data_IF_528067341188
#
_entry.id   IF_528067341188
#
_cell.length_a   1.000
_cell.length_b   1.000
_cell.length_c   1.000
_cell.angle_alpha   90.00
_cell.angle_beta   90.00
_cell.angle_gamma   90.00
#
_symmetry.space_group_name_H-M   'P 1'
#
loop_
_entity.id
_entity.type
_entity.pdbx_description
1 polymer ?
#
# COMPACT_ATOMS: atom_id res chain seq x y z
N UNK A 1 12.86 31.01 0.57
CA UNK A 1 11.98 30.22 -0.15
C UNK A 1 12.42 28.49 -0.34
N UNK A 2 11.43 27.79 0.83
CA UNK A 2 11.50 26.44 0.75
C UNK A 2 11.04 25.89 -0.49
N UNK A 3 11.74 25.46 -1.18
CA UNK A 3 11.29 24.65 -2.69
C UNK A 3 10.64 23.00 -2.64
N UNK A 4 9.18 23.02 -2.74
CA UNK A 4 9.34 21.92 -3.74
C UNK A 4 8.76 20.64 -2.78
N UNK A 5 7.48 21.10 -1.86
CA UNK A 5 6.59 19.75 -1.44
C UNK A 5 6.08 18.80 -2.44
N UNK A 6 6.86 18.11 -3.35
CA UNK A 6 6.38 17.28 -4.09
C UNK A 6 6.89 16.04 -3.54
N UNK A 7 6.22 15.30 -2.64
CA UNK A 7 6.55 13.63 -1.93
C UNK A 7 6.50 12.73 -2.74
N UNK A 8 6.96 12.45 -3.40
CA UNK A 8 7.65 11.55 -4.35
C UNK A 8 7.56 10.30 -4.44
N UNK A 9 7.57 9.35 -5.35
CA UNK A 9 7.45 7.63 -5.72
C UNK A 9 7.80 7.46 -4.60
N UNK A 10 7.24 6.53 -4.16
CA UNK A 10 7.83 5.55 -3.25
C UNK A 10 8.28 4.07 -3.62
N UNK A 11 8.70 3.61 -3.76
CA UNK A 11 9.38 1.90 -4.15
C UNK A 11 9.67 1.38 -2.54
N UNK A 12 8.82 0.31 -2.58
CA UNK A 12 9.29 -0.72 -2.00
C UNK A 12 9.02 -1.66 -2.34
N UNK A 13 9.86 -3.02 -1.49
CA UNK A 13 9.55 -4.40 -1.95
C UNK A 13 8.64 -5.41 -1.40
N UNK A 14 7.58 -6.40 -2.11
CA UNK A 14 7.17 -7.13 -1.16
C UNK A 14 7.32 -9.05 -1.78
N UNK A 15 7.50 -9.16 -1.10
CA UNK A 15 7.43 -10.71 -1.31
C UNK A 15 6.14 -11.58 -1.45
N UNK A 16 5.84 -12.26 -2.77
CA UNK A 16 5.54 -13.05 -2.58
C UNK A 16 5.58 -14.52 -2.85
N UNK A 17 5.45 -15.60 -2.31
CA UNK A 17 5.48 -16.62 -2.57
C UNK A 17 6.85 -17.17 -2.98
N UNK A 18 7.62 -16.13 -2.06
CA UNK A 18 9.33 -16.69 -1.74
C UNK A 18 10.25 -15.63 -3.15
N UNK A 19 9.28 -15.10 -3.89
CA UNK A 19 10.40 -14.06 -4.44
C UNK A 19 9.84 -12.62 -4.06
N UNK A 20 10.73 -11.38 -4.62
CA UNK A 20 10.53 -10.06 -3.82
C UNK A 20 10.16 -9.43 -5.37
N UNK A 21 8.91 -8.48 -5.33
CA UNK A 21 8.55 -7.89 -6.26
C UNK A 21 8.85 -6.35 -5.97
N UNK A 22 9.09 -5.21 -6.61
CA UNK A 22 9.03 -3.88 -6.69
C UNK A 22 7.46 -2.95 -6.90
N UNK A 23 7.06 -2.57 -5.67
CA UNK A 23 6.10 -2.02 -5.72
C UNK A 23 5.84 -0.57 -5.69
N UNK A 24 5.10 0.23 -6.25
CA UNK A 24 5.75 1.34 -6.63
C UNK A 24 4.38 2.23 -5.75
N UNK A 25 4.38 3.34 -5.25
CA UNK A 25 3.48 4.50 -4.35
C UNK A 25 3.69 5.79 -5.03
N UNK A 26 2.79 5.92 -6.20
CA UNK A 26 2.52 7.43 -5.91
C UNK A 26 1.81 8.38 -5.05
N UNK A 27 2.08 8.88 -4.98
CA UNK A 27 1.53 10.01 -3.38
C UNK A 27 2.40 11.34 -4.06
N UNK A 28 1.01 12.50 -3.70
CA UNK A 28 1.06 14.05 -3.68
C UNK A 28 0.09 14.39 -2.30
N UNK A 29 1.40 15.44 -1.43
CA UNK A 29 0.45 16.07 -1.06
C UNK A 29 -0.78 16.72 -1.27
N UNK A 30 -1.14 17.29 -2.13
CA UNK A 30 -2.04 18.14 -3.10
C UNK A 30 -3.56 17.42 -3.39
N UNK A 31 -3.29 16.36 -3.64
CA UNK A 31 -4.42 15.07 -3.97
C UNK A 31 -4.75 14.89 -2.38
N UNK A 32 -4.01 15.06 -1.36
CA UNK A 32 -4.66 13.38 0.26
C UNK A 32 -5.16 12.41 -0.29
N UNK A 33 -4.65 11.68 -1.27
CA UNK A 33 -5.48 11.10 -1.75
C UNK A 33 -4.34 9.98 -2.59
N UNK A 34 -3.92 8.93 -1.85
CA UNK A 34 -3.26 7.69 -2.29
C UNK A 34 -4.10 7.16 -3.54
N UNK A 35 -4.19 6.43 -4.39
CA UNK A 35 -5.08 5.61 -5.25
C UNK A 35 -5.17 4.53 -4.89
N UNK A 36 -5.64 3.43 -4.11
CA UNK A 36 -5.66 2.53 -3.76
C UNK A 36 -5.72 1.29 -4.52
N UNK A 37 -6.24 1.32 -5.91
CA UNK A 37 -6.29 1.08 -7.52
C UNK A 37 -4.90 0.88 -7.74
N UNK A 38 -3.92 1.87 -7.06
CA UNK A 38 -2.77 1.68 -8.22
C UNK A 38 -2.06 0.28 -7.31
N UNK A 39 -2.37 0.17 -6.01
CA UNK A 39 -1.67 -0.92 -5.11
C UNK A 39 -1.87 -2.54 -5.74
N UNK A 40 -3.68 -2.79 -6.21
CA UNK A 40 -4.30 -3.39 -6.24
C UNK A 40 -4.09 -4.02 -7.71
N UNK A 41 -3.69 -2.81 -8.45
CA UNK A 41 -3.65 -3.22 -10.12
C UNK A 41 -1.42 -3.80 -10.39
N UNK A 42 -0.69 -3.29 -9.31
CA UNK A 42 0.18 -3.86 -9.32
C UNK A 42 -0.08 -5.25 -8.70
N UNK A 43 -0.79 -5.45 -8.04
CA UNK A 43 -0.93 -6.86 -7.51
C UNK A 43 -1.31 -7.98 -8.18
N UNK A 44 -2.51 -7.89 -8.55
CA UNK A 44 -2.85 -8.14 -9.73
C UNK A 44 -2.41 -8.81 -10.96
N UNK A 45 -1.41 -7.74 -11.39
CA UNK A 45 0.50 -8.00 -12.36
C UNK A 45 1.16 -8.81 -11.38
N UNK A 46 1.40 -9.06 -10.28
CA UNK A 46 2.06 -9.78 -9.74
C UNK A 46 1.29 -11.60 -9.43
N UNK A 47 0.42 -11.15 -8.71
CA UNK A 47 -0.32 -12.63 -8.34
C UNK A 47 -0.77 -13.60 -9.56
N UNK A 48 -1.21 -12.34 -10.42
CA UNK A 48 -2.86 -13.23 -11.07
C UNK A 48 -3.90 -13.27 -11.09
N UNK A 49 -4.12 -12.46 -9.93
CA UNK A 49 -5.69 -12.37 -9.10
C UNK A 49 -6.09 -11.40 -9.36
N UNK A 50 -7.26 -11.28 -10.22
CA UNK A 50 -7.81 -10.15 -10.48
C UNK A 50 -8.53 -9.17 -9.23
N UNK A 51 -7.81 -7.77 -9.08
CA UNK A 51 -8.48 -7.08 -8.18
C UNK A 51 -9.58 -6.88 -7.66
N UNK A 52 -10.44 -7.16 -8.44
CA UNK A 52 -12.15 -7.43 -8.39
C UNK A 52 -12.36 -8.48 -7.36
N UNK A 53 -11.45 -9.54 -7.02
CA UNK A 53 -11.74 -10.63 -6.35
C UNK A 53 -10.92 -10.51 -4.84
N UNK A 54 -10.07 -9.58 -4.62
CA UNK A 54 -9.37 -9.05 -3.15
C UNK A 54 -10.27 -7.66 -2.98
N UNK A 55 -10.45 -8.01 -1.38
CA UNK A 55 -11.52 -7.25 -0.51
C UNK A 55 -10.25 -6.57 0.25
N UNK A 56 -9.09 -7.06 0.81
CA UNK A 56 -8.25 -6.05 1.28
C UNK A 56 -7.10 -7.14 1.44
N UNK A 57 -5.97 -6.21 1.54
CA UNK A 57 -4.89 -6.57 2.35
C UNK A 57 -3.69 -6.27 3.48
N UNK A 58 -3.49 -7.40 3.81
CA UNK A 58 -2.92 -7.40 5.01
C UNK A 58 -1.50 -7.38 5.12
N UNK A 59 -0.69 -6.36 4.79
CA UNK A 59 0.70 -6.04 4.78
C UNK A 59 1.53 -5.98 6.26
N UNK A 60 2.08 -7.01 6.35
CA UNK A 60 2.69 -7.48 7.40
C UNK A 60 4.13 -6.65 7.44
N UNK A 61 3.98 -5.57 8.91
CA UNK A 61 5.37 -4.69 8.20
C UNK A 61 6.34 -4.76 9.50
N UNK A 62 7.29 -5.00 9.88
CA UNK A 62 8.68 -5.17 10.73
C UNK A 62 9.62 -6.35 10.08
N UNK A 63 10.58 -5.97 11.20
CA UNK A 63 12.06 -6.88 10.67
C UNK A 63 11.32 -8.27 11.17
N UNK A 64 11.44 -8.97 10.09
CA UNK A 64 11.55 -10.61 10.00
C UNK A 64 12.37 -10.90 11.35
N UNK A 65 12.09 -11.91 12.48
CA UNK A 65 10.86 -13.13 11.82
C UNK A 65 9.88 -12.30 12.46
N UNK A 66 9.29 -11.75 13.11
CA UNK A 66 8.18 -10.62 14.50
C UNK A 66 7.31 -9.78 13.81
N UNK A 67 6.93 -9.64 12.54
CA UNK A 67 6.11 -8.76 12.44
C UNK A 67 5.47 -7.79 13.58
N UNK A 68 5.89 -6.44 13.38
CA UNK A 68 5.46 -5.74 15.14
C UNK A 68 3.98 -4.84 14.83
N UNK A 69 4.06 -4.64 13.41
CA UNK A 69 3.05 -3.90 12.98
C UNK A 69 2.24 -4.69 11.64
N UNK A 70 1.24 -4.47 12.04
CA UNK A 70 0.17 -4.90 10.16
C UNK A 70 -0.92 -3.84 10.16
N UNK A 71 -0.65 -3.13 8.85
CA UNK A 71 -1.81 -2.36 7.86
C UNK A 71 -2.70 -3.04 7.13
N UNK A 72 -4.27 -2.99 7.10
CA UNK A 72 -5.30 -3.60 6.47
C UNK A 72 -5.14 -2.10 5.13
N UNK A 73 -5.07 -2.79 3.84
CA UNK A 73 -5.85 -2.06 3.00
C UNK A 73 -6.85 -2.42 2.07
N UNK A 74 -8.42 -1.62 2.32
CA UNK A 74 -9.09 -2.19 1.52
C UNK A 74 -9.31 -2.00 0.37
N UNK A 75 -9.94 -2.53 -0.34
CA UNK A 75 -10.13 -2.66 -1.99
C UNK A 75 -11.36 -1.71 -2.55
N UNK A 76 -10.92 -0.67 -2.73
CA UNK A 76 -12.60 0.02 -3.27
C UNK A 76 -13.34 -0.52 -4.45
N UNK A 77 -12.33 -1.05 -5.35
CA UNK A 77 -13.15 -1.43 -6.65
C UNK A 77 -14.21 -3.26 -5.95
N UNK A 78 -13.40 -3.40 -5.00
CA UNK A 78 -14.39 -4.91 -4.62
C UNK A 78 -15.18 -4.39 -4.06
N UNK A 79 -15.78 -3.30 -3.32
CA UNK A 79 -16.67 -2.79 -1.78
C UNK A 79 -17.90 -2.06 -3.24
N UNK A 80 -16.81 -1.39 -4.44
CA UNK A 80 -17.95 -0.72 -5.38
C UNK A 80 -19.29 -1.48 -6.11
N UNK A 81 -18.33 -2.78 -6.15
CA UNK A 81 -19.15 -4.27 -6.96
C UNK A 81 -20.73 -4.32 -6.15
N UNK A 82 -19.91 -4.61 -4.44
CA UNK A 82 -21.33 -5.11 -3.49
C UNK A 82 -21.97 -3.74 -3.05
N UNK A 83 -21.19 -2.59 -3.57
CA UNK A 83 -23.29 -1.51 -3.71
C UNK A 83 -22.89 -0.81 -2.12
N UNK A 84 -24.08 0.18 -2.13
CA UNK A 84 -24.15 1.47 -0.97
C UNK A 84 -24.12 1.28 0.40
N UNK A 85 -23.46 -0.13 0.85
CA UNK A 85 -23.23 -0.07 2.49
C UNK A 85 -22.44 0.07 2.77
N UNK A 86 -20.96 0.12 2.00
CA UNK A 86 -19.81 -0.13 2.45
C UNK A 86 -19.19 1.16 1.90
N UNK A 87 -19.40 2.86 2.87
CA UNK A 87 -18.19 3.82 2.49
C UNK A 87 -17.69 4.14 3.46
N UNK A 88 -16.69 3.35 3.88
CA UNK A 88 -15.61 3.54 4.71
C UNK A 88 -14.28 4.30 4.16
N UNK A 89 -13.38 5.29 4.50
CA UNK A 89 -12.15 5.33 4.51
C UNK A 89 -11.05 5.17 4.02
N UNK A 90 -10.84 5.00 2.25
CA UNK A 90 -10.16 4.72 2.02
C UNK A 90 -8.76 5.66 1.93
N UNK A 91 -9.04 6.95 2.01
CA UNK A 91 -8.23 7.86 2.21
C UNK A 91 -7.41 7.90 3.44
N UNK A 92 -7.37 7.34 4.42
CA UNK A 92 -6.94 7.56 6.20
C UNK A 92 -6.15 5.76 6.00
N UNK A 93 -6.34 5.48 5.33
CA UNK A 93 -5.77 4.16 5.15
C UNK A 93 -4.62 4.17 4.52
N UNK A 94 -4.49 4.72 3.18
CA UNK A 94 -3.40 4.36 1.99
C UNK A 94 -2.26 5.83 2.37
N UNK A 95 -2.43 6.86 3.12
CA UNK A 95 -1.98 7.20 3.79
C UNK A 95 -0.90 6.89 4.92
N UNK A 96 -2.00 6.37 5.85
CA UNK A 96 -1.03 5.64 6.67
C UNK A 96 -0.23 4.51 6.24
N UNK A 97 -0.31 3.90 5.07
CA UNK A 97 0.49 3.16 4.60
C UNK A 97 1.79 3.78 3.77
N UNK A 98 1.50 4.86 3.68
CA UNK A 98 2.54 5.73 3.01
C UNK A 98 3.48 5.94 4.05
N UNK A 99 3.25 6.63 4.97
CA UNK A 99 4.12 7.23 5.97
C UNK A 99 4.48 5.71 6.80
N UNK A 100 3.81 4.97 6.83
CA UNK A 100 4.44 3.63 7.72
C UNK A 100 5.80 3.17 6.78
N UNK A 101 5.71 2.79 5.25
CA UNK A 101 6.75 2.77 4.45
C UNK A 101 7.67 3.52 4.52
N UNK A 102 7.64 4.85 4.67
CA UNK A 102 8.79 5.64 4.87
C UNK A 102 9.24 5.87 6.23
N UNK A 103 8.23 5.76 7.05
CA UNK A 103 9.14 5.48 8.76
C UNK A 103 10.27 4.10 8.53
N UNK A 104 9.77 2.49 8.64
CA UNK A 104 10.40 2.11 7.92
C UNK A 104 11.53 2.10 7.49
N UNK A 105 11.92 2.77 6.11
CA UNK A 105 12.56 3.00 5.52
C UNK A 105 13.72 3.78 5.77
N UNK A 106 13.23 4.88 6.42
CA UNK A 106 14.31 5.67 7.16
C UNK A 106 14.78 5.30 8.58
N UNK A 107 14.03 4.65 9.49
CA UNK A 107 14.55 4.23 10.82
C UNK A 107 15.21 2.82 10.64
N UNK A 108 14.98 2.14 9.90
CA UNK A 108 15.29 0.51 10.03
C UNK A 108 16.12 0.14 9.19
N UNK A 109 15.88 0.84 7.62
CA UNK A 109 17.09 0.96 6.76
C UNK A 109 16.29 -0.74 5.81
N UNK A 110 14.98 -0.70 5.85
CA UNK A 110 14.06 -1.54 5.62
C UNK A 110 13.32 -1.32 4.54
N UNK A 111 13.45 -1.91 3.30
CA UNK A 111 12.77 -1.78 2.11
C UNK A 111 11.41 -2.89 1.77
N UNK A 112 11.56 -3.87 2.07
CA UNK A 112 11.23 -5.42 2.16
C UNK A 112 10.28 -5.41 3.25
N UNK A 113 9.22 -6.04 2.75
CA UNK A 113 7.45 -6.69 3.39
C UNK A 113 7.18 -7.43 2.92
N UNK A 114 6.16 -8.11 3.71
CA UNK A 114 5.34 -9.31 3.36
C UNK A 114 3.45 -8.91 3.28
N UNK A 115 3.88 -9.97 2.14
CA UNK A 115 1.98 -9.80 1.81
C UNK A 115 1.54 -11.25 1.95
#
# INVERSE_FOLDING_TARGET
>A
EGNVENLGKITFKVKLAGVYHDLVLEWSEESKSYEAKQLFKQLESISGIPSKYTSSLLMCIGPHPEPIHYTVVENQEFFDILGPFHTFREYTVCNKLAKEVMRYKNELDSDCFYL
#
